data_IF_429303006383
#
_entry.id   IF_429303006383
#
_cell.length_a   1.000
_cell.length_b   1.000
_cell.length_c   1.000
_cell.angle_alpha   90.00
_cell.angle_beta   90.00
_cell.angle_gamma   90.00
#
_symmetry.space_group_name_H-M   'P 1'
#
loop_
_entity.id
_entity.type
_entity.pdbx_description
1 polymer ?
#
# COMPACT_ATOMS: atom_id res chain seq x y z
N UNK A 1 -15.26 -2.86 -2.73
CA UNK A 1 -15.79 -1.76 -4.11
C UNK A 1 -14.78 -2.61 -5.17
N UNK A 2 -15.35 -2.42 -6.46
CA UNK A 2 -14.39 -3.03 -7.40
C UNK A 2 -13.61 -1.88 -7.94
N UNK A 3 -12.11 -2.41 -8.33
CA UNK A 3 -10.95 -1.61 -8.92
C UNK A 3 -10.28 -2.20 -9.53
N UNK A 4 -9.84 -1.49 -10.81
CA UNK A 4 -8.39 -2.16 -11.46
C UNK A 4 -6.99 -1.65 -10.83
N UNK A 5 -6.66 -2.87 -10.89
CA UNK A 5 -5.22 -2.49 -10.56
C UNK A 5 -4.31 -3.50 -11.29
N UNK A 6 -2.47 -3.47 -11.53
CA UNK A 6 -1.71 -4.29 -11.85
C UNK A 6 -1.26 -5.00 -11.03
N UNK A 7 -1.78 -6.59 -11.48
CA UNK A 7 -1.80 -8.05 -10.49
C UNK A 7 -0.17 -8.16 -11.45
N UNK A 8 1.07 -8.93 -10.50
CA UNK A 8 1.74 -9.68 -10.08
C UNK A 8 1.86 -10.64 -9.57
N UNK A 9 1.34 -11.78 -10.99
CA UNK A 9 0.67 -12.97 -10.30
C UNK A 9 2.08 -13.81 -9.86
N UNK A 10 3.15 -13.97 -10.26
CA UNK A 10 4.17 -14.72 -9.37
C UNK A 10 5.33 -14.17 -10.16
N UNK A 11 6.66 -14.83 -9.39
CA UNK A 11 8.19 -13.73 -9.45
C UNK A 11 8.24 -13.90 -11.08
N UNK A 12 8.72 -13.04 -11.08
CA UNK A 12 9.37 -12.42 -12.60
C UNK A 12 7.89 -12.15 -13.57
N UNK A 13 6.67 -12.56 -13.20
CA UNK A 13 5.75 -12.18 -13.64
C UNK A 13 5.38 -10.81 -14.31
N UNK A 14 4.92 -10.16 -16.08
CA UNK A 14 4.90 -8.86 -16.03
C UNK A 14 2.95 -8.79 -15.63
N UNK A 15 3.07 -7.63 -14.88
CA UNK A 15 1.91 -6.99 -14.39
C UNK A 15 0.82 -7.02 -15.29
N UNK A 16 -0.66 -7.69 -14.79
CA UNK A 16 -1.55 -7.78 -15.57
C UNK A 16 -2.56 -6.80 -15.20
N UNK A 17 -3.58 -6.01 -15.81
CA UNK A 17 -4.58 -5.10 -15.53
C UNK A 17 -5.43 -6.39 -15.50
N UNK A 18 -5.85 -6.35 -13.84
CA UNK A 18 -7.04 -7.45 -13.67
C UNK A 18 -8.09 -6.18 -12.17
N UNK A 19 -9.23 -7.03 -12.67
CA UNK A 19 -10.17 -6.37 -11.15
C UNK A 19 -10.18 -7.02 -9.86
N UNK A 20 -9.86 -6.75 -8.79
CA UNK A 20 -10.12 -6.63 -7.78
C UNK A 20 -10.93 -6.13 -6.50
N UNK A 21 -11.84 -6.76 -5.48
CA UNK A 21 -11.96 -6.34 -4.69
C UNK A 21 -11.31 -5.26 -3.57
N UNK A 22 -11.73 -4.31 -3.20
CA UNK A 22 -11.08 -3.16 -2.62
C UNK A 22 -11.88 -3.03 -1.37
N UNK A 23 -11.04 -3.11 0.10
CA UNK A 23 -12.40 -2.70 1.07
C UNK A 23 -12.50 -1.40 1.02
N UNK A 24 -14.01 -1.09 0.93
CA UNK A 24 -14.52 0.09 0.58
C UNK A 24 -14.43 1.17 1.74
N UNK A 25 -14.28 0.49 3.16
CA UNK A 25 -14.15 1.22 4.36
C UNK A 25 -13.18 1.12 4.89
N UNK A 26 -12.42 2.77 4.96
CA UNK A 26 -10.94 2.85 5.53
C UNK A 26 -11.25 2.39 7.19
N UNK A 27 -9.96 1.64 7.60
CA UNK A 27 -9.86 1.67 9.34
C UNK A 27 -9.86 2.66 9.92
N UNK A 28 -9.67 2.77 11.29
CA UNK A 28 -9.65 3.95 12.13
C UNK A 28 -7.99 4.68 11.76
N UNK A 29 -7.55 4.57 10.77
CA UNK A 29 -5.91 4.37 10.82
C UNK A 29 -6.16 4.93 9.41
N UNK A 30 -6.58 4.70 8.32
CA UNK A 30 -6.41 4.36 7.08
C UNK A 30 -7.50 5.53 6.18
N UNK A 31 -6.75 5.79 4.76
CA UNK A 31 -7.11 6.67 3.97
C UNK A 31 -7.76 5.98 2.77
N UNK A 32 -8.85 6.50 2.28
CA UNK A 32 -9.10 5.64 1.14
C UNK A 32 -8.86 7.25 0.06
N UNK A 33 -8.19 6.81 -0.90
CA UNK A 33 -7.65 7.57 -1.74
C UNK A 33 -8.11 7.50 -2.91
N UNK A 34 -8.88 8.30 -4.00
CA UNK A 34 -8.86 7.90 -5.35
C UNK A 34 -7.71 8.14 -6.17
N UNK A 35 -6.79 7.34 -6.99
CA UNK A 35 -5.63 7.47 -7.52
C UNK A 35 -6.13 8.31 -8.62
N UNK A 36 -5.27 9.43 -9.22
CA UNK A 36 -5.60 10.18 -10.11
C UNK A 36 -3.63 9.76 -11.16
N UNK A 37 -2.84 9.56 -10.23
CA UNK A 37 -1.38 9.39 -11.40
C UNK A 37 -1.05 8.21 -10.12
N UNK A 38 -0.17 7.16 -10.75
CA UNK A 38 0.65 6.21 -10.58
C UNK A 38 2.13 6.73 -11.09
N UNK A 39 3.12 6.43 -10.41
CA UNK A 39 4.24 6.28 -10.82
C UNK A 39 4.58 4.92 -10.81
N UNK A 40 5.74 4.34 -12.17
CA UNK A 40 6.44 2.92 -11.67
C UNK A 40 8.01 3.59 -11.45
N UNK A 41 8.34 2.84 -10.75
CA UNK A 41 9.74 2.94 -10.34
C UNK A 41 10.53 1.91 -10.39
N UNK A 42 11.76 1.42 -10.34
CA UNK A 42 13.03 0.39 -10.65
C UNK A 42 12.23 -0.49 -9.17
N UNK A 43 12.17 -0.03 -8.31
CA UNK A 43 11.98 -0.88 -7.16
C UNK A 43 10.64 -1.45 -7.06
N UNK A 44 9.69 -1.16 -7.74
CA UNK A 44 8.07 -2.32 -8.44
C UNK A 44 8.84 -3.82 -8.95
N UNK A 45 9.68 -3.42 -10.30
CA UNK A 45 10.16 -4.58 -10.73
C UNK A 45 10.76 -5.12 -10.23
N UNK A 46 12.23 -4.93 -9.21
CA UNK A 46 13.14 -5.84 -8.62
C UNK A 46 12.03 -6.45 -7.09
N UNK A 47 10.80 -6.08 -6.64
CA UNK A 47 9.95 -6.29 -6.05
C UNK A 47 9.48 -7.81 -6.48
N UNK A 48 8.96 -7.33 -8.02
CA UNK A 48 8.72 -8.06 -9.23
C UNK A 48 8.75 -9.49 -8.92
N UNK A 49 10.51 -9.00 -9.24
CA UNK A 49 11.47 -10.24 -9.22
C UNK A 49 11.78 -11.38 -7.90
N UNK A 50 11.69 -10.30 -7.14
CA UNK A 50 11.56 -11.27 -5.72
C UNK A 50 13.19 -10.69 -5.20
N UNK A 51 13.58 -9.95 -5.81
CA UNK A 51 15.11 -9.42 -5.43
C UNK A 51 15.41 -8.88 -3.77
N UNK A 52 13.97 -8.29 -3.22
CA UNK A 52 14.28 -7.52 -2.09
C UNK A 52 13.34 -8.99 -1.36
N UNK A 53 12.95 -10.00 -1.04
CA UNK A 53 12.26 -10.32 -0.77
C UNK A 53 10.56 -9.59 -0.15
N UNK A 54 9.84 -9.23 -1.43
CA UNK A 54 8.52 -8.54 -1.56
C UNK A 54 7.83 -9.28 -0.69
N UNK A 55 6.32 -9.00 -1.08
CA UNK A 55 4.94 -9.66 -0.88
C UNK A 55 4.58 -11.08 -1.41
N UNK A 56 4.21 -11.59 -0.52
CA UNK A 56 3.92 -12.69 -1.63
C UNK A 56 2.49 -12.58 -2.74
N UNK A 57 2.81 -13.59 -3.03
CA UNK A 57 2.24 -13.39 -4.81
C UNK A 57 0.76 -13.80 -4.21
N UNK A 58 -0.69 -13.26 -5.33
CA UNK A 58 -0.07 -12.56 -6.45
C UNK A 58 -0.11 -10.47 -5.27
N UNK A 59 0.48 -9.90 -5.82
CA UNK A 59 1.12 -9.16 -5.50
C UNK A 59 0.48 -7.60 -6.27
N UNK A 60 -0.09 -6.57 -5.92
CA UNK A 60 -0.40 -5.45 -5.87
C UNK A 60 1.36 -4.31 -5.34
N UNK A 61 1.67 -4.34 -6.82
CA UNK A 61 2.81 -3.15 -6.35
C UNK A 61 2.45 -1.75 -7.11
N UNK A 62 3.70 -0.69 -6.17
CA UNK A 62 3.12 1.04 -6.66
C UNK A 62 3.20 1.54 -4.84
N UNK A 63 4.61 2.45 -5.38
CA UNK A 63 4.76 3.23 -4.39
C UNK A 63 4.74 5.03 -4.73
N UNK A 64 4.46 5.17 -6.00
CA UNK A 64 4.12 6.48 -6.34
C UNK A 64 2.85 6.88 -6.80
N UNK A 65 1.65 6.95 -5.65
CA UNK A 65 0.69 7.46 -5.92
C UNK A 65 0.38 8.91 -5.84
N UNK A 66 -0.09 9.46 -6.58
CA UNK A 66 -0.98 10.61 -6.13
C UNK A 66 -2.88 10.71 -6.52
N UNK A 67 -3.28 11.38 -5.25
CA UNK A 67 -5.16 11.16 -5.27
C UNK A 67 -5.73 12.39 -4.87
N UNK A 68 -6.78 12.23 -4.80
CA UNK A 68 -7.82 12.70 -3.84
C UNK A 68 -8.50 11.85 -2.85
N UNK A 69 -8.72 12.48 -1.42
CA UNK A 69 -8.88 11.92 -0.38
C UNK A 69 -10.30 11.35 -0.77
N UNK A 70 -11.50 10.35 -0.34
CA UNK A 70 -12.71 10.10 -0.32
C UNK A 70 -13.36 9.42 0.96
N UNK A 71 -12.41 8.80 1.37
CA UNK A 71 -12.88 8.84 3.17
C UNK A 71 -11.62 8.88 4.11
N UNK A 72 -11.84 8.94 5.10
CA UNK A 72 -10.57 8.84 5.72
C UNK A 72 -11.34 8.10 7.54
N UNK A 73 -10.09 6.96 7.91
CA UNK A 73 -10.92 6.45 9.54
C UNK A 73 -10.50 7.74 10.27
N UNK A 74 -11.49 6.91 11.65
CA UNK A 74 -11.57 7.95 12.61
C UNK A 74 -10.42 8.96 13.60
N UNK A 75 -9.43 7.99 13.61
CA UNK A 75 -7.87 8.43 14.01
C UNK A 75 -6.96 8.98 13.09
N UNK A 76 -7.58 9.34 12.04
CA UNK A 76 -6.65 9.74 10.92
C UNK A 76 -6.91 11.68 11.10
N UNK A 77 -5.33 12.22 11.37
CA UNK A 77 -5.30 13.50 11.44
C UNK A 77 -4.43 14.42 10.59
N UNK A 78 -4.84 15.57 10.50
CA UNK A 78 -4.05 16.40 9.05
C UNK A 78 -4.32 16.22 8.07
N UNK A 79 -5.33 15.53 7.16
CA UNK A 79 -5.87 15.16 5.94
C UNK A 79 -7.40 15.12 6.03
N UNK A 80 -8.04 15.55 5.00
CA UNK A 80 -9.63 15.40 4.99
C UNK A 80 -10.07 15.02 3.99
N UNK A 81 -11.25 14.54 4.03
CA UNK A 81 -11.69 14.42 2.21
C UNK A 81 -11.93 15.77 1.61
N UNK A 82 -11.32 15.23 -0.07
CA UNK A 82 -11.29 16.68 -0.94
C UNK A 82 -9.78 16.95 -0.95
N UNK A 83 -9.08 16.82 0.06
CA UNK A 83 -7.55 17.07 0.18
C UNK A 83 -6.81 16.24 -1.00
N UNK A 84 -5.91 16.78 -1.66
CA UNK A 84 -5.04 16.43 -2.92
C UNK A 84 -3.53 15.98 -1.73
N UNK A 85 -3.64 14.82 -2.34
CA UNK A 85 -2.04 13.88 -1.73
C UNK A 85 -1.69 13.52 -2.46
N UNK A 86 -0.17 13.31 -2.12
CA UNK A 86 0.77 12.31 -2.83
C UNK A 86 1.07 11.28 -1.21
N UNK A 87 0.94 10.01 -1.79
CA UNK A 87 0.84 8.76 -0.86
C UNK A 87 2.96 8.77 -0.55
N UNK A 88 3.18 7.96 0.37
CA UNK A 88 4.40 7.62 0.84
C UNK A 88 4.27 6.03 1.69
N UNK A 89 5.96 6.45 1.55
CA UNK A 89 5.89 4.92 2.96
C UNK A 89 5.28 5.15 4.37
N UNK A 90 5.06 3.95 4.89
CA UNK A 90 4.30 4.37 6.25
C UNK A 90 5.62 3.86 7.41
N UNK A 91 5.22 4.04 8.87
CA UNK A 91 6.54 4.19 9.57
C UNK A 91 5.67 3.68 11.11
N UNK A 92 6.35 2.90 12.09
CA UNK A 92 5.43 2.70 13.43
C UNK A 92 5.34 3.98 13.98
N UNK A 93 5.85 5.27 14.13
CA UNK A 93 5.38 6.56 14.87
C UNK A 93 6.47 6.37 16.20
N UNK A 94 6.58 5.00 16.89
CA UNK A 94 6.61 4.91 17.90
C UNK A 94 8.69 4.65 18.45
N UNK A 95 9.03 3.77 17.43
CA UNK A 95 10.82 3.75 17.42
C UNK A 95 11.45 4.91 17.89
N UNK A 96 12.75 4.21 18.44
CA UNK A 96 13.58 5.58 18.43
C UNK A 96 13.51 6.60 17.50
N UNK A 97 13.81 5.88 16.40
CA UNK A 97 14.29 6.67 15.07
C UNK A 97 13.21 7.65 14.74
N UNK A 98 11.81 7.38 14.60
CA UNK A 98 10.78 7.92 14.79
C UNK A 98 10.43 9.01 15.40
N UNK A 99 10.23 8.73 16.64
CA UNK A 99 10.54 9.99 17.55
C UNK A 99 11.41 10.72 17.98
N UNK A 100 12.59 10.51 17.21
CA UNK A 100 13.79 11.76 17.16
C UNK A 100 13.72 12.68 15.70
N UNK A 101 12.14 11.87 14.92
CA UNK A 101 12.11 13.01 13.67
C UNK A 101 12.64 12.14 12.45
N UNK A 102 13.52 11.18 12.56
CA UNK A 102 14.00 10.19 11.71
C UNK A 102 13.12 9.32 10.70
N UNK A 103 11.93 9.40 10.36
CA UNK A 103 11.09 8.67 10.18
C UNK A 103 11.30 7.99 8.85
N UNK A 104 12.03 8.15 8.05
CA UNK A 104 12.91 7.11 6.95
C UNK A 104 14.06 6.11 7.41
N UNK A 105 13.97 5.99 8.74
CA UNK A 105 15.28 5.15 9.41
C UNK A 105 14.22 4.32 10.19
N UNK A 106 12.98 4.29 10.30
CA UNK A 106 12.02 3.87 11.12
C UNK A 106 12.38 2.34 11.19
N UNK A 107 12.56 1.52 12.50
CA UNK A 107 13.17 0.27 13.11
C UNK A 107 12.34 -0.80 12.36
N UNK A 108 11.16 -0.55 12.20
CA UNK A 108 9.93 -1.43 11.52
C UNK A 108 9.33 -1.25 10.32
N UNK A 109 10.84 -0.66 9.25
CA UNK A 109 10.18 -0.28 8.11
C UNK A 109 9.77 -0.56 7.45
N UNK A 110 10.59 -2.36 7.44
CA UNK A 110 10.02 -3.66 6.48
C UNK A 110 8.51 -4.33 6.58
N UNK A 111 8.85 -4.20 8.25
CA UNK A 111 6.92 -4.79 8.16
C UNK A 111 5.91 -3.85 7.32
N UNK A 112 6.15 -2.00 7.99
CA UNK A 112 5.28 -1.50 7.38
C UNK A 112 5.18 -1.31 5.69
N UNK A 113 6.25 -1.86 4.96
CA UNK A 113 6.22 -1.43 3.67
C UNK A 113 6.21 -2.60 2.95
N UNK A 114 6.49 -3.95 3.22
CA UNK A 114 6.88 -5.25 1.97
C UNK A 114 6.55 -6.11 2.64
N UNK A 115 5.71 -6.62 4.08
CA UNK A 115 4.68 -7.53 3.46
C UNK A 115 3.83 -7.88 3.17
N UNK A 116 3.10 -6.63 2.61
CA UNK A 116 2.39 -6.78 1.39
C UNK A 116 0.61 -6.80 2.22
N UNK A 117 0.67 -6.57 3.44
CA UNK A 117 -0.79 -6.77 4.46
C UNK A 117 -0.35 -5.43 5.57
N UNK A 118 -1.57 -5.45 5.93
CA UNK A 118 -1.72 -4.43 7.26
C UNK A 118 -0.93 -5.17 8.83
N UNK A 119 0.02 -4.19 9.21
CA UNK A 119 0.45 -4.53 10.22
C UNK A 119 -0.25 -4.96 11.36
N UNK A 120 -1.46 -4.41 11.72
CA UNK A 120 -1.98 -4.74 12.79
C UNK A 120 -2.81 -6.06 12.77
N UNK A 121 -3.17 -7.05 12.18
CA UNK A 121 -3.87 -7.86 12.08
C UNK A 121 -3.25 -9.07 10.57
N UNK A 122 -2.24 -8.62 9.95
CA UNK A 122 -1.83 -9.23 8.75
C UNK A 122 -3.21 -9.41 7.76
N UNK A 123 -3.89 -8.79 7.19
CA UNK A 123 -4.57 -8.13 6.55
C UNK A 123 -4.35 -8.10 5.50
N UNK A 124 -4.94 -8.32 4.09
CA UNK A 124 -5.21 -7.18 3.17
C UNK A 124 -6.05 -6.94 2.70
N UNK A 125 -6.06 -5.30 2.42
CA UNK A 125 -7.30 -4.38 1.64
C UNK A 125 -8.12 -4.93 0.44
N UNK A 126 -6.99 -5.80 -0.20
CA UNK A 126 -7.47 -6.44 -1.69
C UNK A 126 -7.75 -7.82 -1.65
N UNK A 127 -8.54 -8.12 -2.47
CA UNK A 127 -9.01 -9.71 -2.80
C UNK A 127 -9.52 -9.42 -4.50
N UNK A 128 -9.29 -11.43 -4.49
CA UNK A 128 -9.66 -11.91 -5.93
C UNK A 128 -10.49 -12.57 -5.82
N UNK A 129 -11.63 -12.17 -6.18
CA UNK A 129 -12.75 -13.92 -6.14
C UNK A 129 -12.88 -14.29 -4.44
N UNK A 130 -12.42 -13.37 -3.65
CA UNK A 130 -12.32 -13.92 -2.38
C UNK A 130 -11.12 -14.30 -1.54
N UNK A 131 -10.05 -14.63 -2.63
CA UNK A 131 -8.56 -14.86 -2.35
C UNK A 131 -8.15 -13.69 -2.14
N UNK A 132 -6.97 -13.50 -1.06
CA UNK A 132 -6.18 -12.61 -1.01
C UNK A 132 -5.35 -11.62 -2.02
N UNK A 133 -5.14 -10.95 -2.15
CA UNK A 133 -4.00 -10.17 -2.79
C UNK A 133 -3.04 -9.31 -1.95
N UNK A 134 -2.09 -9.58 -1.98
CA UNK A 134 -1.11 -8.59 -1.40
C UNK A 134 -0.99 -7.44 -1.92
N UNK A 135 -1.22 -6.64 -0.79
CA UNK A 135 -1.89 -4.58 -0.67
C UNK A 135 0.24 -3.90 -0.72
N UNK A 136 -0.56 -3.59 -0.02
CA UNK A 136 0.13 -2.22 1.30
C UNK A 136 1.79 -2.24 1.50
N UNK A 137 2.14 -2.69 -0.38
CA UNK A 137 3.08 -2.06 -0.45
C UNK A 137 3.52 -0.56 -0.68
N UNK A 138 4.13 -0.02 0.03
CA UNK A 138 4.95 1.34 1.04
C UNK A 138 3.71 1.68 1.46
N UNK A 139 2.62 1.12 2.36
CA UNK A 139 1.09 1.10 2.61
C UNK A 139 0.33 1.63 1.22
N UNK A 140 0.42 1.68 0.40
CA UNK A 140 -0.18 1.91 -0.55
C UNK A 140 -0.66 0.48 -1.39
N UNK A 141 -1.95 0.60 -2.22
CA UNK A 141 -2.32 -0.80 -2.85
C UNK A 141 -3.00 0.09 -3.82
N UNK A 142 -2.08 0.38 -5.15
CA UNK A 142 -2.36 1.13 -6.28
C UNK A 142 -2.35 -0.13 -7.40
#
# INVERSE_FOLDING_TARGET
MEITAAVVSEEGAQPQLETLELDGTPRADEVLVRVVSAGVCHTDLSTAENFYGGPPYPQVLGHEGAGVVEAVGEDVSGVGVGDHVAMSYDFCGECRNCLSGHVPYCENLYEHNFLGERVADGTSPLSREGERVSGCFFAQSS
#
